data_IF_772115181637
#
_entry.id   IF_772115181637
#
_cell.length_a   1.000
_cell.length_b   1.000
_cell.length_c   1.000
_cell.angle_alpha   90.00
_cell.angle_beta   90.00
_cell.angle_gamma   90.00
#
_symmetry.space_group_name_H-M   'P 1'
#
loop_
_entity.id
_entity.type
_entity.pdbx_description
1 polymer ?
#
# COMPACT_ATOMS: atom_id res chain seq x y z
N UNK A 1 17.15 5.37 9.02
CA UNK A 1 16.34 5.66 7.84
C UNK A 1 16.32 4.36 6.68
N UNK A 2 15.16 3.79 6.60
CA UNK A 2 14.58 2.92 5.78
C UNK A 2 14.76 2.56 4.41
N UNK A 3 14.69 1.48 3.66
CA UNK A 3 15.03 1.55 2.25
C UNK A 3 14.10 0.44 1.77
N UNK A 4 13.47 0.46 0.65
CA UNK A 4 13.13 -0.54 0.18
C UNK A 4 13.33 -0.36 -1.40
N UNK A 5 14.24 -1.50 -2.14
CA UNK A 5 14.96 -1.50 -2.89
C UNK A 5 14.11 -2.76 -3.88
N UNK A 6 14.05 -2.43 -5.28
CA UNK A 6 14.35 -3.95 -6.25
C UNK A 6 15.14 -3.54 -7.33
N UNK A 7 15.67 -4.08 -7.55
CA UNK A 7 16.92 -5.08 -8.17
C UNK A 7 16.96 -5.71 -9.33
N UNK A 8 17.08 -5.09 -10.81
CA UNK A 8 17.08 -5.69 -12.32
C UNK A 8 16.12 -7.13 -12.06
N UNK A 9 15.11 -6.45 -11.74
CA UNK A 9 13.57 -6.84 -11.62
C UNK A 9 13.35 -7.97 -12.98
N UNK A 10 12.99 -9.02 -13.31
CA UNK A 10 12.68 -9.80 -14.63
C UNK A 10 11.55 -10.35 -14.07
N UNK A 11 10.74 -10.51 -15.29
CA UNK A 11 9.48 -11.05 -15.42
C UNK A 11 8.78 -11.49 -16.91
N UNK A 12 9.40 -13.27 -17.28
CA UNK A 12 8.44 -13.20 -18.66
C UNK A 12 7.20 -14.59 -18.19
N UNK A 13 6.52 -13.93 -19.20
CA UNK A 13 5.33 -15.20 -19.00
C UNK A 13 4.82 -16.01 -20.52
N UNK A 14 5.32 -17.01 -20.42
CA UNK A 14 5.59 -17.87 -22.17
C UNK A 14 6.89 -17.58 -22.58
N UNK A 15 6.24 -16.97 -23.52
CA UNK A 15 7.71 -16.00 -24.75
C UNK A 15 7.82 -14.51 -24.56
N UNK A 16 6.77 -14.13 -23.54
CA UNK A 16 6.16 -12.33 -24.01
C UNK A 16 7.59 -11.86 -22.34
N UNK A 17 8.34 -11.11 -22.39
CA UNK A 17 8.59 -10.44 -21.23
C UNK A 17 7.85 -9.29 -21.26
N UNK A 18 7.36 -9.39 -19.97
CA UNK A 18 6.56 -8.27 -19.16
C UNK A 18 6.97 -7.22 -17.90
N UNK A 19 8.27 -7.60 -17.57
CA UNK A 19 8.99 -6.61 -17.09
C UNK A 19 10.90 -7.25 -17.30
N UNK A 20 11.19 -5.99 -17.84
CA UNK A 20 12.62 -6.25 -18.39
C UNK A 20 13.67 -5.17 -17.41
N UNK A 21 14.12 -5.75 -16.39
CA UNK A 21 15.45 -5.13 -15.55
C UNK A 21 14.79 -4.09 -15.10
N UNK A 22 13.88 -3.93 -14.69
CA UNK A 22 13.27 -2.63 -13.58
C UNK A 22 14.08 -2.97 -12.53
N UNK A 23 14.54 -1.73 -12.39
CA UNK A 23 15.35 -1.21 -10.85
C UNK A 23 14.55 0.27 -10.23
N UNK A 24 14.34 0.17 -9.08
CA UNK A 24 13.55 0.95 -8.45
C UNK A 24 14.22 0.91 -6.97
N UNK A 25 13.79 2.13 -6.21
CA UNK A 25 14.01 2.20 -4.71
C UNK A 25 13.10 3.49 -3.91
N UNK A 26 12.70 2.68 -3.18
CA UNK A 26 11.79 3.97 -2.02
C UNK A 26 12.26 4.47 -0.81
N UNK A 27 12.88 4.95 0.09
CA UNK A 27 13.28 5.72 1.24
C UNK A 27 11.93 5.96 1.80
N UNK A 28 12.08 5.69 3.30
CA UNK A 28 11.33 5.89 4.72
C UNK A 28 11.02 7.83 4.44
N UNK A 29 9.73 8.01 3.96
CA UNK A 29 9.28 9.23 4.24
C UNK A 29 8.71 9.68 2.81
N UNK A 30 9.31 8.89 1.40
CA UNK A 30 9.16 9.47 0.31
C UNK A 30 7.92 8.61 -0.53
N UNK A 31 7.77 9.12 -1.35
CA UNK A 31 6.42 9.39 -1.97
C UNK A 31 6.66 8.60 -3.37
N UNK A 32 6.65 8.08 -3.99
CA UNK A 32 7.31 7.30 -5.44
C UNK A 32 6.09 7.21 -5.99
N UNK A 33 5.93 7.84 -7.97
CA UNK A 33 4.93 7.03 -8.68
C UNK A 33 5.62 6.04 -9.67
N UNK A 34 5.00 5.03 -9.65
CA UNK A 34 5.38 3.83 -10.84
C UNK A 34 5.01 4.30 -11.77
N UNK A 35 4.79 4.89 -13.27
CA UNK A 35 4.18 5.32 -13.86
C UNK A 35 4.62 4.62 -15.79
N UNK A 36 3.44 5.10 -16.31
CA UNK A 36 3.92 4.33 -17.83
C UNK A 36 2.49 3.69 -18.53
N UNK A 37 2.06 3.67 -19.51
CA UNK A 37 1.53 2.68 -20.25
C UNK A 37 0.81 1.82 -20.13
N UNK A 38 -0.45 1.54 -20.10
CA UNK A 38 -1.33 0.11 -19.90
C UNK A 38 -0.20 -0.99 -20.43
N UNK A 39 -0.22 -2.19 -19.91
CA UNK A 39 0.62 -3.13 -20.79
C UNK A 39 2.37 -3.07 -20.18
N UNK A 40 3.06 -2.07 -19.61
CA UNK A 40 4.22 -1.84 -19.39
C UNK A 40 4.53 -2.95 -18.59
N UNK A 41 4.03 -3.35 -17.83
CA UNK A 41 4.53 -4.48 -16.63
C UNK A 41 4.51 -3.63 -15.29
N UNK A 42 4.10 -2.81 -15.17
CA UNK A 42 3.93 -1.79 -13.51
C UNK A 42 3.53 -2.64 -13.00
N UNK A 43 1.68 -3.43 -12.91
CA UNK A 43 1.19 -4.17 -12.03
C UNK A 43 2.09 -5.74 -11.79
N UNK A 44 2.79 -6.27 -12.87
CA UNK A 44 2.97 -7.23 -12.77
C UNK A 44 4.69 -7.13 -11.75
N UNK A 45 5.10 -6.05 -11.79
CA UNK A 45 6.65 -5.25 -11.08
C UNK A 45 5.98 -5.22 -9.67
N UNK A 46 5.02 -4.07 -9.12
CA UNK A 46 4.67 -3.92 -8.12
C UNK A 46 4.20 -5.65 -7.42
N UNK A 47 3.30 -6.24 -8.33
CA UNK A 47 2.99 -7.81 -7.38
C UNK A 47 4.23 -8.39 -7.38
N UNK A 48 4.96 -8.18 -7.70
CA UNK A 48 6.59 -8.98 -7.34
C UNK A 48 6.64 -8.32 -6.05
N UNK A 49 7.14 -7.29 -6.13
CA UNK A 49 7.32 -6.63 -4.92
C UNK A 49 6.60 -6.99 -3.80
N UNK A 50 5.45 -7.39 -4.01
CA UNK A 50 4.35 -7.71 -2.84
C UNK A 50 4.44 -9.08 -2.56
N UNK A 51 5.27 -9.83 -3.45
CA UNK A 51 5.36 -10.63 -3.16
C UNK A 51 3.98 -12.15 -3.41
N UNK A 52 3.00 -11.33 -4.63
CA UNK A 52 1.66 -12.08 -5.50
C UNK A 52 2.11 -12.93 -6.27
N UNK A 53 3.39 -12.00 -7.09
CA UNK A 53 4.22 -12.91 -8.32
C UNK A 53 5.90 -13.62 -7.94
N UNK A 54 6.04 -14.43 -8.40
CA UNK A 54 6.74 -15.07 -8.08
C UNK A 54 8.30 -14.26 -8.46
N UNK A 55 9.16 -13.47 -8.38
CA UNK A 55 10.97 -12.98 -8.83
C UNK A 55 11.71 -14.35 -8.95
N UNK A 56 11.98 -14.74 -10.29
CA UNK A 56 13.13 -15.58 -10.78
C UNK A 56 14.41 -15.05 -11.02
N UNK A 57 14.66 -13.41 -10.87
CA UNK A 57 15.52 -13.22 -11.71
C UNK A 57 15.56 -11.25 -10.89
N UNK A 58 16.13 -10.82 -10.74
CA UNK A 58 16.38 -9.62 -9.86
C UNK A 58 16.32 -9.92 -8.53
N UNK A 59 16.59 -9.15 -7.32
CA UNK A 59 16.45 -9.31 -5.95
C UNK A 59 15.29 -7.87 -5.82
N UNK A 60 15.18 -8.20 -4.43
CA UNK A 60 14.14 -7.53 -3.67
C UNK A 60 14.47 -7.44 -2.03
N UNK A 61 14.48 -5.86 -1.77
CA UNK A 61 15.53 -5.80 -0.54
C UNK A 61 14.76 -5.01 0.54
N UNK A 62 14.49 -5.09 1.69
CA UNK A 62 13.60 -4.57 2.41
C UNK A 62 15.27 -3.83 3.72
N UNK A 63 15.56 -3.09 4.01
CA UNK A 63 16.84 -2.81 4.20
C UNK A 63 18.37 -3.65 4.40
N UNK A 64 18.68 -4.40 5.33
CA UNK A 64 19.44 -4.96 5.08
C UNK A 64 19.46 -6.75 4.80
N UNK A 65 17.65 -6.84 4.48
CA UNK A 65 16.91 -8.30 4.50
C UNK A 65 16.25 -8.60 2.84
N UNK A 66 17.09 -9.45 2.48
CA UNK A 66 16.70 -9.93 0.99
C UNK A 66 15.23 -10.64 1.74
N UNK A 67 14.52 -9.98 0.65
CA UNK A 67 13.08 -10.21 0.87
C UNK A 67 12.55 -11.02 -0.48
N UNK A 68 13.38 -11.36 -1.51
CA UNK A 68 12.99 -11.28 -2.86
C UNK A 68 11.95 -12.77 -2.90
N UNK A 69 12.03 -13.78 -2.16
CA UNK A 69 11.53 -15.11 -2.25
C UNK A 69 10.71 -15.00 -0.59
N UNK A 70 10.26 -14.48 0.21
CA UNK A 70 9.44 -14.31 1.24
C UNK A 70 8.05 -14.02 0.50
N UNK A 71 7.00 -15.05 1.19
CA UNK A 71 5.47 -14.72 0.98
C UNK A 71 5.26 -13.46 1.14
N UNK A 72 3.84 -13.18 1.20
CA UNK A 72 3.56 -11.79 1.32
C UNK A 72 2.95 -11.70 2.76
N UNK A 73 2.59 -12.25 3.70
CA UNK A 73 2.77 -12.53 4.99
C UNK A 73 3.73 -12.28 5.90
N UNK A 74 4.99 -12.61 5.19
CA UNK A 74 6.10 -11.93 5.92
C UNK A 74 6.45 -11.33 5.35
N UNK A 75 6.65 -10.53 4.41
CA UNK A 75 7.09 -9.14 3.93
C UNK A 75 6.33 -8.63 4.89
N UNK A 76 4.71 -8.68 5.05
CA UNK A 76 4.36 -7.48 6.00
C UNK A 76 4.72 -7.89 7.11
N UNK A 77 5.21 -9.26 7.77
CA UNK A 77 6.23 -8.95 8.64
C UNK A 77 7.26 -8.11 8.59
N UNK A 78 7.66 -8.04 7.88
CA UNK A 78 9.02 -6.80 7.74
C UNK A 78 8.92 -5.45 7.67
N UNK A 79 7.32 -4.85 7.68
CA UNK A 79 6.84 -3.74 7.22
C UNK A 79 6.72 -3.10 5.75
N UNK A 80 6.79 -4.28 5.05
CA UNK A 80 5.96 -3.98 3.39
C UNK A 80 4.14 -4.51 3.46
N UNK A 81 3.65 -3.26 3.60
CA UNK A 81 2.48 -3.32 3.86
C UNK A 81 1.56 -3.34 1.80
N UNK A 82 1.06 -3.72 1.64
CA UNK A 82 -0.25 -4.00 -0.07
C UNK A 82 -1.83 -3.14 0.33
N UNK A 83 -2.06 -2.55 -0.76
CA UNK A 83 -3.16 -1.64 -0.53
C UNK A 83 -4.03 -1.83 -1.68
N UNK A 84 -4.55 -2.95 -2.23
CA UNK A 84 -5.31 -3.30 -3.37
C UNK A 84 -6.06 -2.15 -4.14
N UNK A 85 -6.08 -2.25 -5.44
CA UNK A 85 -6.88 -1.53 -6.11
C UNK A 85 -8.98 -1.94 -5.84
N UNK A 86 -8.58 -3.23 -5.86
CA UNK A 86 -10.20 -3.90 -5.43
C UNK A 86 -10.34 -3.56 -4.04
N UNK A 87 -11.79 -3.05 -3.47
CA UNK A 87 -11.98 -3.28 -2.09
C UNK A 87 -11.57 -4.50 -1.50
N UNK A 88 -10.86 -4.29 -0.30
CA UNK A 88 -10.50 -5.60 0.13
C UNK A 88 -11.46 -5.37 2.02
N UNK A 89 -12.57 -4.26 2.03
CA UNK A 89 -12.97 -4.25 3.57
C UNK A 89 -13.87 -5.56 3.53
N UNK A 90 -13.70 -6.13 4.81
CA UNK A 90 -14.78 -6.98 5.08
C UNK A 90 -16.03 -6.35 5.60
N UNK A 91 -17.40 -6.13 4.38
CA UNK A 91 -18.30 -5.68 3.81
C UNK A 91 -19.27 -5.96 5.71
N UNK A 92 -19.60 -6.95 6.01
CA UNK A 92 -20.43 -7.28 7.04
C UNK A 92 -19.79 -6.99 8.56
N UNK A 93 -18.61 -6.58 8.15
CA UNK A 93 -17.74 -5.75 9.60
C UNK A 93 -18.29 -4.23 10.23
N UNK A 94 -18.55 -3.70 11.13
CA UNK A 94 -18.21 -2.50 11.15
C UNK A 94 -16.81 -1.96 10.95
N UNK A 95 -16.66 -0.48 11.19
CA UNK A 95 -15.76 0.03 10.55
C UNK A 95 -14.62 -0.17 11.82
N UNK A 96 -15.15 -0.04 13.26
CA UNK A 96 -14.19 -0.57 14.26
C UNK A 96 -13.86 -1.87 14.19
N UNK A 97 -14.85 -3.13 14.01
CA UNK A 97 -14.11 -4.58 13.98
C UNK A 97 -13.32 -4.74 12.73
N UNK A 98 -13.16 -3.72 11.33
CA UNK A 98 -12.54 -3.91 10.16
C UNK A 98 -11.32 -3.70 10.56
N UNK A 99 -10.98 -2.83 11.76
CA UNK A 99 -9.85 -2.84 12.01
C UNK A 99 -8.97 -3.39 13.26
N UNK A 100 -9.95 -3.62 14.07
CA UNK A 100 -9.86 -4.59 15.43
C UNK A 100 -9.14 -6.05 14.98
N UNK A 101 -9.97 -6.29 13.81
CA UNK A 101 -9.21 -8.10 13.26
C UNK A 101 -8.36 -7.61 13.08
N UNK A 102 -7.65 -6.48 12.40
CA UNK A 102 -6.01 -6.57 11.82
C UNK A 102 -5.09 -6.64 13.52
N UNK A 103 -5.36 -5.66 14.03
CA UNK A 103 -4.61 -5.45 15.25
C UNK A 103 -4.63 -6.63 16.20
N UNK A 104 -5.85 -7.55 15.77
CA UNK A 104 -5.68 -8.43 16.82
C UNK A 104 -4.63 -9.85 15.81
N UNK A 105 -4.43 -9.75 14.54
CA UNK A 105 -3.48 -10.63 14.59
C UNK A 105 -2.28 -10.32 14.61
N UNK A 106 -1.81 -9.06 15.61
CA UNK A 106 -0.05 -8.81 15.85
C UNK A 106 -0.23 -9.57 17.20
N UNK A 107 0.93 -10.40 17.48
CA UNK A 107 1.61 -10.53 18.06
C UNK A 107 2.19 -9.65 19.12
N UNK A 108 1.76 -10.03 21.01
CA UNK A 108 2.43 -8.85 21.90
C UNK A 108 1.32 -7.80 22.35
N UNK A 109 0.37 -7.40 21.63
CA UNK A 109 -0.88 -6.84 21.82
C UNK A 109 -1.69 -7.21 22.93
N UNK A 110 -1.83 -6.95 24.18
CA UNK A 110 -2.75 -7.43 25.04
C UNK A 110 -3.95 -5.82 24.49
N UNK A 111 -5.69 -6.63 24.80
CA UNK A 111 -6.76 -5.77 24.63
C UNK A 111 -6.50 -4.81 24.90
N UNK A 112 -5.84 -3.86 25.69
CA UNK A 112 -5.54 -2.28 26.31
C UNK A 112 -4.94 -1.89 25.35
N UNK A 113 -3.92 -2.21 24.62
CA UNK A 113 -3.09 -1.60 23.49
C UNK A 113 -3.59 -1.53 22.11
N UNK A 114 -4.81 -3.06 21.84
CA UNK A 114 -5.26 -3.10 20.59
C UNK A 114 -6.71 -1.83 20.92
N UNK A 115 -6.94 -1.36 21.79
CA UNK A 115 -8.21 -0.15 21.88
C UNK A 115 -7.57 1.01 21.91
N UNK A 116 -6.25 1.30 22.51
CA UNK A 116 -5.16 2.47 22.38
C UNK A 116 -5.29 2.85 20.91
N UNK A 117 -4.76 1.74 19.90
CA UNK A 117 -4.39 1.81 18.51
C UNK A 117 -5.54 1.90 18.11
N UNK A 118 -6.46 1.41 18.06
CA UNK A 118 -7.62 0.99 17.56
C UNK A 118 -8.07 2.94 17.24
N UNK A 119 -8.46 3.59 18.39
CA UNK A 119 -8.42 4.96 18.88
C UNK A 119 -7.84 5.70 17.89
N UNK A 120 -6.72 5.93 18.17
CA UNK A 120 -5.38 6.62 16.82
C UNK A 120 -5.82 6.19 15.64
N UNK A 121 -5.79 5.10 15.45
CA UNK A 121 -6.20 4.82 14.04
C UNK A 121 -7.62 5.76 13.45
N UNK A 122 -8.89 5.58 14.31
CA UNK A 122 -10.07 6.05 14.10
C UNK A 122 -9.95 6.98 14.02
N UNK A 123 -9.48 8.44 14.92
CA UNK A 123 -9.29 9.65 14.60
C UNK A 123 -7.99 10.19 13.78
N UNK A 124 -7.16 9.74 13.31
CA UNK A 124 -6.24 9.99 12.24
C UNK A 124 -6.55 10.20 11.37
N UNK A 125 -7.81 8.77 10.90
CA UNK A 125 -8.31 8.74 9.77
C UNK A 125 -9.74 9.76 9.58
N UNK A 126 -9.91 10.01 10.64
CA UNK A 126 -11.15 10.55 10.52
C UNK A 126 -12.71 9.43 10.40
N UNK A 127 -12.56 8.45 11.00
CA UNK A 127 -13.69 7.43 11.24
C UNK A 127 -14.77 7.25 11.74
N UNK A 128 -14.47 8.43 13.09
CA UNK A 128 -15.13 8.86 14.24
C UNK A 128 -17.10 8.32 14.22
N UNK A 129 -17.94 9.28 13.10
CA UNK A 129 -18.94 9.45 12.92
C UNK A 129 -19.53 7.86 12.22
N UNK A 130 -18.58 7.26 11.61
CA UNK A 130 -18.84 5.60 10.54
C UNK A 130 -18.42 4.78 11.53
N UNK A 131 -17.86 5.01 12.66
CA UNK A 131 -17.26 4.21 13.61
C UNK A 131 -17.95 2.64 13.92
N UNK A 132 -19.49 2.28 13.86
CA UNK A 132 -19.83 1.64 13.77
C UNK A 132 -20.54 1.59 12.68
N UNK A 133 -20.69 2.08 11.71
CA UNK A 133 -21.44 1.28 10.27
C UNK A 133 -20.47 0.73 9.77
N UNK A 134 -21.35 -0.33 8.76
CA UNK A 134 -20.86 -1.98 8.47
C UNK A 134 -20.33 -1.26 7.64
N UNK A 135 -19.11 -2.21 6.64
CA UNK A 135 -18.28 -1.50 5.54
C UNK A 135 -19.09 -1.33 4.13
N UNK A 136 -20.22 -2.54 3.99
CA UNK A 136 -20.92 -2.53 2.82
C UNK A 136 -21.56 -1.02 2.75
N UNK A 137 -22.13 0.04 3.88
CA UNK A 137 -22.99 0.61 3.50
C UNK A 137 -21.92 2.36 3.60
N UNK A 138 -20.55 1.95 3.55
CA UNK A 138 -19.77 3.13 3.48
C UNK A 138 -19.62 3.63 2.16
N UNK A 139 -19.61 4.86 2.11
CA UNK A 139 -18.96 5.48 0.69
C UNK A 139 -17.74 5.46 0.36
N UNK A 140 -17.41 5.61 -0.87
CA UNK A 140 -16.05 5.26 -1.47
C UNK A 140 -14.74 5.67 -0.73
N UNK A 141 -14.83 6.90 -0.32
CA UNK A 141 -13.93 7.48 0.56
C UNK A 141 -13.61 6.83 1.72
N UNK A 142 -14.43 7.04 2.61
CA UNK A 142 -15.07 6.23 3.91
C UNK A 142 -14.52 4.65 3.61
N UNK A 143 -14.71 4.09 2.92
CA UNK A 143 -14.30 2.95 2.63
C UNK A 143 -12.94 2.93 2.64
N UNK A 144 -12.28 3.48 1.56
CA UNK A 144 -10.74 3.91 1.41
C UNK A 144 -10.10 3.94 2.58
N UNK A 145 -10.44 5.00 3.48
CA UNK A 145 -9.72 5.42 4.38
C UNK A 145 -9.74 4.37 5.75
N UNK A 146 -11.02 3.51 5.57
CA UNK A 146 -11.06 2.22 6.66
C UNK A 146 -10.10 1.42 6.40
N UNK A 147 -9.56 1.27 4.77
CA UNK A 147 -8.39 0.26 4.17
C UNK A 147 -7.26 0.79 4.38
N UNK A 148 -6.66 1.82 4.35
CA UNK A 148 -5.47 2.62 4.77
C UNK A 148 -5.64 2.26 6.45
N UNK A 149 -6.41 2.72 6.94
CA UNK A 149 -6.48 2.42 8.53
C UNK A 149 -6.28 0.69 8.80
N UNK A 150 -6.44 0.33 8.27
CA UNK A 150 -6.45 -1.98 8.28
C UNK A 150 -4.73 -1.98 8.19
N UNK A 151 -4.30 -1.48 6.78
CA UNK A 151 -2.76 -0.93 6.41
C UNK A 151 -2.19 -0.59 7.43
N UNK A 152 -2.32 0.21 8.28
CA UNK A 152 -1.84 1.01 9.13
C UNK A 152 -1.48 0.44 10.44
N UNK A 153 -2.37 -0.60 10.59
CA UNK A 153 -2.72 -1.46 12.18
C UNK A 153 -1.49 -2.31 11.79
N UNK A 154 -0.87 -2.79 11.25
CA UNK A 154 0.60 -3.67 10.99
C UNK A 154 1.51 -2.49 11.18
N UNK A 155 1.53 -1.21 11.45
CA UNK A 155 2.89 -0.70 11.85
C UNK A 155 3.86 -0.30 10.63
N UNK A 156 3.30 0.07 8.77
CA UNK A 156 4.39 -0.84 7.69
C UNK A 156 5.43 0.36 8.13
N UNK A 157 6.53 -0.21 7.48
CA UNK A 157 7.82 1.19 7.32
C UNK A 157 7.27 1.62 5.57
N UNK A 158 6.60 0.80 4.85
CA UNK A 158 6.53 1.09 3.29
C UNK A 158 4.94 0.41 3.14
N UNK A 159 4.05 1.46 2.56
CA UNK A 159 2.87 0.78 1.90
C UNK A 159 3.00 1.20 0.26
N UNK A 160 2.46 -0.22 -0.34
CA UNK A 160 2.02 -0.42 -2.45
C UNK A 160 1.08 0.29 -2.21
N UNK A 161 0.61 1.19 -3.13
CA UNK A 161 -0.71 1.52 -3.29
C UNK A 161 -1.06 1.01 -4.48
N UNK A 162 -1.95 0.29 -5.14
CA UNK A 162 -2.21 0.04 -6.64
C UNK A 162 -3.41 0.98 -6.83
N UNK A 163 -3.44 2.06 -7.70
CA UNK A 163 -4.66 2.75 -8.12
C UNK A 163 -5.78 2.97 -7.18
N UNK A 164 -4.76 3.83 -6.49
CA UNK A 164 -5.35 4.34 -4.90
C UNK A 164 -6.76 5.64 -5.21
N UNK A 165 -6.49 5.86 -6.46
CA UNK A 165 -7.29 7.01 -7.03
C UNK A 165 -8.36 6.55 -7.60
N UNK A 166 -8.85 5.13 -7.94
CA UNK A 166 -9.49 4.39 -9.23
C UNK A 166 -10.84 4.26 -8.01
N UNK A 167 -11.62 5.00 -9.44
CA UNK A 167 -13.19 5.20 -8.81
C UNK A 167 -13.87 5.68 -7.74
N UNK A 168 -13.16 6.54 -7.18
CA UNK A 168 -13.05 7.49 -5.94
C UNK A 168 -13.38 8.87 -6.33
N UNK A 169 -14.08 9.98 -5.71
CA UNK A 169 -14.79 11.38 -6.53
C UNK A 169 -13.54 11.90 -6.18
N UNK A 170 -13.73 12.89 -6.56
CA UNK A 170 -12.63 14.08 -6.91
C UNK A 170 -12.32 14.44 -5.44
N UNK A 171 -13.02 14.85 -4.63
CA UNK A 171 -13.13 15.86 -3.25
C UNK A 171 -12.38 14.73 -2.27
N UNK A 172 -12.76 13.19 -2.10
CA UNK A 172 -12.32 11.87 -1.31
C UNK A 172 -10.90 11.73 -2.33
N UNK A 173 -10.65 12.15 -3.22
CA UNK A 173 -8.83 11.93 -3.79
C UNK A 173 -8.04 12.82 -2.81
N UNK A 174 -8.71 14.12 -2.78
CA UNK A 174 -7.85 14.95 -2.28
C UNK A 174 -7.59 14.50 -0.52
N UNK A 175 -8.67 14.50 0.03
CA UNK A 175 -8.76 13.67 1.23
C UNK A 175 -7.34 12.72 1.08
N UNK A 176 -7.44 11.35 0.27
CA UNK A 176 -6.64 10.69 0.14
C UNK A 176 -5.22 11.21 0.13
N UNK A 177 -5.07 11.96 -0.63
CA UNK A 177 -3.82 12.79 -0.90
C UNK A 177 -2.78 13.15 0.20
N UNK A 178 -3.70 14.06 0.75
CA UNK A 178 -3.75 14.45 1.98
C UNK A 178 -3.07 13.73 3.31
N UNK A 179 -3.87 12.60 3.48
CA UNK A 179 -3.53 11.24 4.19
C UNK A 179 -2.05 10.99 3.67
N UNK A 180 -1.74 10.68 2.54
CA UNK A 180 -1.20 9.93 2.08
C UNK A 180 0.15 10.76 2.64
N UNK A 181 0.08 11.77 2.05
CA UNK A 181 1.53 12.92 2.49
C UNK A 181 1.49 13.25 3.84
N UNK A 182 0.35 12.91 5.15
CA UNK A 182 0.73 13.36 6.35
C UNK A 182 1.42 11.90 7.13
N UNK A 183 1.27 10.87 5.98
CA UNK A 183 1.73 9.73 6.74
C UNK A 183 2.79 9.57 6.02
N UNK A 184 3.36 10.13 4.90
CA UNK A 184 5.12 10.03 4.71
C UNK A 184 5.31 10.80 5.52
N UNK A 185 4.77 12.35 6.03
CA UNK A 185 6.48 12.61 7.38
C UNK A 185 5.82 12.48 8.00
N UNK A 186 5.05 11.05 8.59
CA UNK A 186 5.78 9.94 9.77
C UNK A 186 6.30 8.81 9.42
N UNK A 187 7.23 9.37 8.68
CA UNK A 187 8.45 8.52 7.77
C UNK A 187 7.77 6.86 7.12
N UNK A 188 6.66 7.09 7.00
CA UNK A 188 6.41 5.91 5.69
C UNK A 188 6.67 5.85 4.38
N UNK A 189 7.05 5.33 4.05
CA UNK A 189 7.33 4.96 2.35
C UNK A 189 6.49 5.02 1.33
N UNK A 190 6.25 5.39 0.34
CA UNK A 190 4.72 4.86 -0.26
C UNK A 190 5.38 4.59 -1.96
N UNK A 191 5.28 3.69 -2.17
CA UNK A 191 5.21 3.28 -3.94
C UNK A 191 3.45 3.56 -4.62
N UNK A 192 3.74 4.09 -5.30
CA UNK A 192 1.65 4.20 -5.97
C UNK A 192 2.09 3.54 -7.57
N UNK A 193 1.30 3.25 -8.19
CA UNK A 193 1.02 2.80 -9.46
C UNK A 193 -0.83 2.99 -9.45
N UNK A 194 -0.62 4.28 -10.86
CA UNK A 194 -1.65 4.67 -11.14
C UNK A 194 -1.69 4.95 -12.79
N UNK A 195 -2.93 4.85 -13.34
CA UNK A 195 -2.98 5.55 -14.90
C UNK A 195 -3.75 6.66 -14.25
N UNK A 196 -4.09 7.39 -13.44
CA UNK A 196 -4.18 8.93 -13.35
C UNK A 196 -3.11 9.55 -13.22
N UNK A 197 -2.21 10.09 -14.39
CA UNK A 197 -0.70 10.19 -13.56
C UNK A 197 -0.57 11.65 -13.43
N UNK A 198 -1.66 12.58 -13.54
CA UNK A 198 -1.78 14.18 -12.66
C UNK A 198 -1.93 13.97 -11.13
N UNK A 199 -3.20 13.54 -11.05
CA UNK A 199 -3.48 13.07 -9.66
C UNK A 199 -2.16 12.45 -8.92
N UNK A 200 -1.84 11.05 -9.10
CA UNK A 200 -0.38 10.77 -8.82
C UNK A 200 0.51 11.60 -8.47
N UNK A 201 1.08 12.42 -9.59
CA UNK A 201 2.29 13.32 -9.76
C UNK A 201 2.41 14.39 -8.53
N UNK A 202 1.35 14.71 -8.46
CA UNK A 202 0.92 15.60 -7.28
C UNK A 202 0.96 15.57 -6.11
N UNK A 203 1.55 14.79 -5.63
CA UNK A 203 1.63 14.06 -4.27
C UNK A 203 3.08 13.81 -4.28
N UNK A 204 3.63 13.04 -5.40
CA UNK A 204 4.77 12.04 -5.49
C UNK A 204 6.29 12.87 -5.37
N UNK A 205 7.19 12.74 -4.54
CA UNK A 205 8.35 13.66 -4.71
C UNK A 205 9.23 12.92 -5.95
N UNK A 206 8.96 12.14 -6.31
CA UNK A 206 9.51 11.62 -7.81
C UNK A 206 8.70 10.75 -8.40
N UNK A 207 8.93 9.89 -10.14
CA UNK A 207 8.57 8.86 -10.52
C UNK A 207 9.57 8.32 -11.28
N UNK A 208 9.17 6.58 -11.52
CA UNK A 208 9.62 5.86 -12.17
C UNK A 208 8.76 5.92 -13.23
N UNK A 209 9.36 6.02 -14.72
CA UNK A 209 8.60 5.78 -15.68
C UNK A 209 8.86 4.68 -16.91
N UNK A 210 8.18 3.43 -16.68
CA UNK A 210 8.18 2.10 -17.03
C UNK A 210 7.69 2.25 -18.62
N UNK A 211 8.39 1.83 -19.73
CA UNK A 211 8.27 1.78 -21.03
C UNK A 211 7.95 0.31 -21.71
N UNK A 212 7.28 0.14 -22.53
CA UNK A 212 7.56 -1.29 -23.29
C UNK A 212 9.12 -1.88 -23.54
#
# INVERSE_FOLDING_TARGET
MSILIAESLEKKYRSRKVVNDLSLNVKSGEIIGLLGPNGAGKTTAFYMMVGLVSCKEGKIILDDTDITHFPIHKRAQQGLAYLPQEASIFRKLSVRNNIMAVLETRKGLDHSRREELLEKLINQLGLNDVRNTQGISLSGGERRRVEIARTLAIEPKFILLDEPFAGVDPISVLDIQRIIKDLANQNIGFLITDHNVRETLGICDRGYIVNE
#
